data_IF_193995388323
#
_entry.id   IF_193995388323
#
_cell.length_a   1.000
_cell.length_b   1.000
_cell.length_c   1.000
_cell.angle_alpha   90.00
_cell.angle_beta   90.00
_cell.angle_gamma   90.00
#
_symmetry.space_group_name_H-M   'P 1'
#
loop_
_entity.id
_entity.type
_entity.pdbx_description
1 polymer ?
#
# COMPACT_ATOMS: atom_id res chain seq x y z
N UNK A 1 -4.70 18.70 -2.70
CA UNK A 1 -3.40 17.14 -3.03
C UNK A 1 -3.32 17.39 -2.08
N UNK A 2 -2.56 15.83 -1.56
CA UNK A 2 -2.04 15.20 -0.32
C UNK A 2 -0.03 15.63 -0.23
N UNK A 3 0.36 15.40 -1.35
CA UNK A 3 1.95 15.56 -1.71
C UNK A 3 1.95 14.59 -1.76
N UNK A 4 3.71 13.83 -1.51
CA UNK A 4 3.88 12.74 -2.61
C UNK A 4 3.61 11.42 -1.44
N UNK A 5 3.11 10.30 -1.77
CA UNK A 5 3.56 9.38 -1.29
C UNK A 5 4.63 9.12 -0.97
N UNK A 6 4.84 8.84 0.35
CA UNK A 6 5.79 8.01 1.36
C UNK A 6 5.93 6.58 1.70
N UNK A 7 4.92 6.02 2.27
CA UNK A 7 4.90 4.63 2.64
C UNK A 7 3.82 4.43 2.49
N UNK A 8 3.43 2.67 2.18
CA UNK A 8 2.10 1.97 3.14
C UNK A 8 2.47 1.95 4.26
N UNK A 9 2.21 2.15 5.79
CA UNK A 9 2.75 2.23 7.02
C UNK A 9 2.43 1.14 7.64
N UNK A 10 2.77 0.13 7.82
CA UNK A 10 2.26 -1.12 8.76
C UNK A 10 3.44 -1.34 9.93
N UNK A 11 2.18 -1.89 10.91
CA UNK A 11 3.41 -2.17 12.31
C UNK A 11 3.61 -3.41 12.45
N UNK A 12 4.71 -3.91 12.65
CA UNK A 12 5.19 -5.24 13.07
C UNK A 12 5.78 -5.51 14.74
N UNK A 13 4.90 -6.50 15.12
CA UNK A 13 6.00 -7.07 16.09
C UNK A 13 7.08 -7.43 16.11
N UNK A 14 7.87 -8.07 15.20
CA UNK A 14 9.48 -8.40 14.70
C UNK A 14 10.12 -7.75 13.52
N UNK A 15 10.30 -6.51 13.85
CA UNK A 15 10.45 -5.90 12.58
C UNK A 15 12.10 -6.86 11.77
N UNK A 16 12.76 -7.51 12.09
CA UNK A 16 14.02 -8.44 11.61
C UNK A 16 12.94 -10.09 10.99
N UNK A 17 11.84 -10.27 11.64
CA UNK A 17 10.96 -11.02 10.75
C UNK A 17 10.50 -10.69 9.54
N UNK A 18 9.94 -9.45 9.54
CA UNK A 18 9.19 -8.88 8.07
C UNK A 18 10.36 -8.29 7.57
N UNK A 19 11.58 -7.92 7.80
CA UNK A 19 13.07 -7.82 6.86
C UNK A 19 13.42 -8.56 6.47
N UNK A 20 13.58 -9.75 6.96
CA UNK A 20 13.70 -11.05 6.30
C UNK A 20 12.98 -11.88 5.22
N UNK A 21 11.39 -11.65 5.70
CA UNK A 21 10.66 -12.09 4.71
C UNK A 21 10.35 -11.20 3.36
N UNK A 22 10.85 -9.98 3.62
CA UNK A 22 10.71 -8.93 2.31
C UNK A 22 12.07 -9.10 1.07
N UNK A 23 12.76 -9.15 1.98
CA UNK A 23 14.38 -9.66 1.72
C UNK A 23 14.23 -10.55 0.99
N UNK A 24 13.73 -11.76 1.15
CA UNK A 24 13.46 -13.58 0.23
C UNK A 24 12.83 -12.70 -0.66
N UNK A 25 11.64 -12.07 -0.78
CA UNK A 25 10.76 -11.70 -1.94
C UNK A 25 11.61 -10.92 -3.19
N UNK A 26 13.26 -10.56 -2.44
CA UNK A 26 14.08 -9.43 -3.65
C UNK A 26 13.20 -7.87 -2.67
N UNK A 27 13.04 -7.67 -2.03
CA UNK A 27 12.36 -6.44 -1.75
C UNK A 27 14.04 -5.54 -1.40
N UNK A 28 14.57 -4.02 -1.98
CA UNK A 28 15.71 -3.56 -1.26
C UNK A 28 14.80 -2.93 -0.06
N UNK A 29 16.02 -2.80 1.12
CA UNK A 29 16.07 -2.05 1.91
C UNK A 29 16.39 -0.46 1.28
N UNK A 30 15.29 0.49 2.14
CA UNK A 30 15.54 1.53 1.39
C UNK A 30 16.39 2.11 2.52
N UNK A 31 17.45 3.08 2.06
CA UNK A 31 18.24 4.03 3.55
C UNK A 31 17.23 5.12 3.89
N UNK A 32 17.20 4.68 5.38
CA UNK A 32 15.83 5.78 6.13
C UNK A 32 16.66 6.46 7.36
N UNK A 33 16.53 7.75 7.12
CA UNK A 33 17.43 8.63 8.54
C UNK A 33 16.26 8.29 9.78
N UNK A 34 17.25 8.97 10.66
CA UNK A 34 16.25 8.54 12.18
C UNK A 34 15.04 9.56 12.64
N UNK A 35 14.46 9.00 11.63
CA UNK A 35 12.86 9.75 11.77
C UNK A 35 11.96 9.55 12.50
N UNK A 36 11.71 8.35 13.28
CA UNK A 36 11.22 7.77 14.38
C UNK A 36 12.19 7.46 15.71
N UNK A 37 11.36 7.34 16.95
CA UNK A 37 11.54 7.36 17.74
C UNK A 37 11.65 5.47 18.48
N UNK A 38 11.28 4.80 17.01
CA UNK A 38 11.39 3.55 17.93
C UNK A 38 11.68 2.66 16.32
N UNK A 39 12.22 0.92 16.14
CA UNK A 39 12.95 0.53 15.41
C UNK A 39 11.83 0.67 13.79
N UNK A 40 12.35 1.23 12.87
CA UNK A 40 12.15 1.46 11.52
C UNK A 40 12.59 1.11 10.61
N UNK A 41 12.30 0.63 9.92
CA UNK A 41 12.73 0.43 8.17
C UNK A 41 11.74 0.13 7.12
N UNK A 42 12.29 0.90 5.86
CA UNK A 42 11.26 0.69 4.77
C UNK A 42 12.47 -0.53 3.67
N UNK A 43 11.37 -0.63 3.15
CA UNK A 43 11.62 -2.19 2.06
C UNK A 43 10.43 -1.48 0.41
N UNK A 44 11.36 -1.96 0.02
CA UNK A 44 10.84 -1.37 -1.76
C UNK A 44 10.82 -2.44 -2.91
N UNK A 45 9.87 -2.24 -3.65
CA UNK A 45 10.16 -3.01 -4.85
C UNK A 45 10.90 -1.72 -6.23
N UNK A 46 11.07 -0.73 -5.60
CA UNK A 46 11.26 0.36 -6.43
C UNK A 46 9.66 0.89 -6.90
N UNK A 47 8.56 0.12 -7.13
CA UNK A 47 7.30 1.00 -7.18
C UNK A 47 6.49 1.28 -5.77
N UNK A 48 6.50 0.57 -4.73
CA UNK A 48 5.84 0.50 -3.66
C UNK A 48 6.84 0.76 -2.31
N UNK A 49 6.86 1.65 -1.52
CA UNK A 49 7.61 1.70 -0.23
C UNK A 49 6.16 1.08 0.32
N UNK A 50 7.03 0.12 1.23
CA UNK A 50 6.40 -0.57 3.07
C UNK A 50 7.12 0.14 4.07
N UNK A 51 6.71 0.71 4.78
CA UNK A 51 7.44 1.18 6.06
C UNK A 51 7.05 0.23 7.29
N UNK A 52 7.95 -0.54 7.75
CA UNK A 52 7.85 -1.03 8.90
C UNK A 52 8.21 -0.36 9.92
N UNK A 53 7.27 -0.36 11.03
CA UNK A 53 7.35 0.18 12.35
C UNK A 53 7.02 -0.61 13.57
N UNK A 54 8.25 -0.96 14.20
CA UNK A 54 8.21 -1.65 15.23
C UNK A 54 7.45 -1.26 16.46
N UNK A 55 6.53 -0.59 16.59
CA UNK A 55 6.05 0.31 17.47
C UNK A 55 4.26 0.42 17.13
N UNK A 56 3.18 0.62 18.52
CA UNK A 56 2.03 0.36 18.68
C UNK A 56 1.54 1.96 17.95
N UNK A 57 1.68 1.69 16.24
CA UNK A 57 1.20 2.93 15.51
C UNK A 57 -0.22 2.82 14.61
N UNK A 58 -1.08 3.43 14.89
CA UNK A 58 -2.28 3.25 13.82
C UNK A 58 -1.57 2.86 12.51
N UNK A 59 -2.08 1.49 12.17
CA UNK A 59 -2.21 1.23 10.83
C UNK A 59 -2.86 -0.06 10.52
N UNK A 60 -3.00 -0.59 9.26
CA UNK A 60 -1.87 0.31 8.28
C UNK A 60 -2.50 1.73 7.66
N UNK A 61 -1.56 2.23 7.52
CA UNK A 61 -1.94 3.85 6.72
C UNK A 61 -1.45 4.15 5.15
N UNK A 62 -2.17 5.00 5.02
CA UNK A 62 -1.43 5.47 3.37
C UNK A 62 -0.86 6.99 3.56
N UNK A 63 0.47 6.29 3.52
CA UNK A 63 1.18 7.74 4.45
C UNK A 63 2.03 8.32 3.10
N UNK A 64 1.78 9.78 3.37
CA UNK A 64 2.03 11.01 2.49
C UNK A 64 2.66 11.87 3.05
N UNK A 65 3.95 12.51 2.18
CA UNK A 65 4.75 13.46 2.77
C UNK A 65 4.53 15.26 1.87
N UNK A 66 4.71 16.09 3.07
CA UNK A 66 4.08 17.65 2.25
C UNK A 66 4.92 18.73 2.91
N UNK A 67 6.14 19.28 2.43
CA UNK A 67 6.53 20.19 3.03
C UNK A 67 5.59 21.30 3.21
N UNK A 68 5.67 21.76 4.58
CA UNK A 68 5.28 23.15 5.41
C UNK A 68 3.52 22.77 5.49
N UNK A 69 3.88 21.78 6.00
CA UNK A 69 2.49 20.80 6.57
C UNK A 69 1.52 21.98 7.52
N UNK A 70 1.99 22.75 8.09
CA UNK A 70 1.14 23.72 8.81
C UNK A 70 0.28 24.84 8.01
N UNK A 71 0.38 25.09 6.96
CA UNK A 71 0.19 25.62 6.18
C UNK A 71 -1.27 25.26 5.39
N UNK A 72 -1.16 23.92 5.52
CA UNK A 72 -2.38 22.83 4.84
C UNK A 72 -3.54 22.72 5.07
N UNK A 73 -3.62 22.60 6.82
CA UNK A 73 -4.20 22.14 7.76
C UNK A 73 -5.69 22.39 7.07
N UNK A 74 -5.91 23.93 7.34
CA UNK A 74 -7.15 24.70 7.21
C UNK A 74 -7.85 24.12 5.41
N UNK A 75 -7.02 24.08 4.63
CA UNK A 75 -7.14 23.37 3.40
C UNK A 75 -8.34 22.06 3.55
N UNK A 76 -7.14 21.33 4.72
CA UNK A 76 -7.65 19.81 4.48
C UNK A 76 -8.99 19.92 5.51
N UNK A 77 -9.44 20.65 6.49
CA UNK A 77 -10.59 21.32 6.94
C UNK A 77 -11.63 21.60 6.17
N UNK A 78 -11.09 22.45 5.16
CA UNK A 78 -12.30 22.88 4.32
C UNK A 78 -12.64 21.49 3.14
N UNK A 79 -12.21 20.65 2.96
CA UNK A 79 -12.41 19.25 2.39
C UNK A 79 -13.20 18.55 3.40
N UNK A 80 -13.24 18.50 4.43
CA UNK A 80 -14.04 17.84 5.50
C UNK A 80 -13.19 17.04 6.09
N UNK A 81 -11.99 17.59 6.27
CA UNK A 81 -10.86 15.99 7.33
C UNK A 81 -10.91 16.29 8.23
N UNK A 82 -11.16 15.65 9.05
CA UNK A 82 -11.50 15.38 10.35
C UNK A 82 -10.60 14.39 10.80
N UNK A 83 -9.24 15.25 11.59
CA UNK A 83 -7.77 14.58 12.20
C UNK A 83 -8.46 14.01 13.28
N UNK A 84 -8.31 12.72 13.62
CA UNK A 84 -8.11 11.78 14.56
C UNK A 84 -6.64 12.30 15.82
N UNK A 85 -5.68 12.53 14.99
CA UNK A 85 -4.49 13.05 15.52
C UNK A 85 -3.73 14.28 14.89
N UNK A 86 -3.16 15.10 15.95
CA UNK A 86 -2.05 15.93 15.20
C UNK A 86 -1.06 16.25 16.04
N UNK A 87 0.14 15.60 15.90
CA UNK A 87 1.45 16.32 16.63
C UNK A 87 2.04 17.39 15.45
N UNK A 88 1.88 17.98 16.15
CA UNK A 88 2.80 19.84 15.96
C UNK A 88 3.07 20.32 16.73
N UNK A 89 4.75 21.18 16.02
CA UNK A 89 5.46 21.56 17.10
C UNK A 89 6.73 22.28 16.34
N UNK A 90 8.08 23.05 17.11
CA UNK A 90 8.70 23.55 16.56
C UNK A 90 10.05 22.26 16.30
N UNK A 91 10.17 21.73 17.79
CA UNK A 91 10.71 20.80 17.97
C UNK A 91 10.46 19.14 17.62
N UNK A 92 9.13 18.76 17.20
CA UNK A 92 8.87 17.41 16.77
C UNK A 92 8.67 17.16 15.02
N UNK A 93 8.78 16.10 14.98
CA UNK A 93 8.34 15.57 13.68
C UNK A 93 6.71 16.02 13.18
N UNK A 94 6.25 17.07 12.56
CA UNK A 94 5.25 17.51 12.34
C UNK A 94 3.96 16.25 11.69
N UNK A 95 3.03 16.00 11.99
CA UNK A 95 2.13 14.79 11.74
C UNK A 95 1.08 14.85 12.01
N UNK A 96 0.07 14.33 10.56
CA UNK A 96 -1.25 14.55 11.19
C UNK A 96 -1.81 12.94 10.73
N UNK A 97 -3.13 12.84 11.27
CA UNK A 97 -3.32 11.42 10.54
C UNK A 97 -4.97 12.00 10.90
N UNK A 98 -5.77 11.26 9.75
CA UNK A 98 -7.38 10.68 9.98
C UNK A 98 -7.98 9.52 9.01
N UNK A 99 -9.16 9.17 9.22
CA UNK A 99 -9.37 8.01 8.98
C UNK A 99 -10.30 8.55 7.34
N UNK A 100 -10.18 7.58 6.14
CA UNK A 100 -10.98 8.00 5.34
C UNK A 100 -12.65 7.37 5.16
N UNK A 101 -13.64 7.59 4.30
CA UNK A 101 -14.70 7.29 4.96
C UNK A 101 -15.33 5.09 5.34
N UNK A 102 -14.06 4.85 4.94
CA UNK A 102 -14.12 3.01 5.37
C UNK A 102 -13.33 2.74 6.25
N UNK A 103 -12.55 3.85 7.12
CA UNK A 103 -11.94 3.54 7.98
C UNK A 103 -10.31 3.62 8.02
N UNK A 104 -10.01 3.25 6.81
CA UNK A 104 -8.61 3.42 6.42
C UNK A 104 -7.70 4.69 6.69
N UNK A 105 -6.91 4.32 7.72
CA UNK A 105 -6.36 5.45 8.23
C UNK A 105 -5.20 6.07 6.73
N UNK A 106 -5.52 7.35 7.12
CA UNK A 106 -4.54 8.26 6.20
C UNK A 106 -3.29 9.52 6.75
N UNK A 107 -2.09 9.42 6.75
CA UNK A 107 -1.45 9.80 7.40
C UNK A 107 -0.85 11.27 6.11
N UNK A 108 -0.12 12.28 6.78
CA UNK A 108 0.42 13.13 6.35
C UNK A 108 1.78 13.38 6.99
N UNK A 109 2.82 13.70 6.92
CA UNK A 109 4.05 14.01 7.74
C UNK A 109 4.99 15.17 7.15
N UNK A 110 4.99 16.21 7.66
CA UNK A 110 6.59 16.50 7.34
C UNK A 110 7.27 16.65 7.16
N UNK A 111 8.35 16.51 5.89
CA UNK A 111 9.75 16.36 5.95
C UNK A 111 10.22 17.55 5.51
N UNK A 112 11.55 18.18 5.94
CA UNK A 112 12.21 19.52 5.48
C UNK A 112 12.82 18.89 4.19
N UNK A 113 13.74 17.88 3.87
CA UNK A 113 13.99 17.33 2.23
C UNK A 113 13.43 15.78 2.04
N UNK A 114 12.84 15.39 1.46
CA UNK A 114 12.28 14.34 0.95
C UNK A 114 12.63 14.12 -0.54
N UNK A 115 13.69 13.31 -0.50
CA UNK A 115 14.54 12.50 -2.05
C UNK A 115 13.78 11.22 -1.96
N UNK A 116 12.77 11.03 -2.28
CA UNK A 116 12.58 9.50 -2.92
C UNK A 116 13.26 8.51 -3.45
N UNK A 117 13.60 7.51 -2.88
CA UNK A 117 14.31 6.54 -3.56
C UNK A 117 14.19 7.03 -5.28
N UNK A 118 15.26 7.20 -5.92
CA UNK A 118 14.96 7.04 -7.56
C UNK A 118 13.86 5.18 -7.84
N UNK A 119 13.00 5.55 -8.29
CA UNK A 119 12.12 4.03 -8.63
C UNK A 119 13.61 3.95 -9.90
N UNK A 120 13.78 2.51 -9.71
CA UNK A 120 15.06 2.05 -10.49
C UNK A 120 13.55 0.74 -10.99
N UNK A 121 13.48 1.23 -11.94
CA UNK A 121 12.31 0.82 -12.68
C UNK A 121 12.48 -1.04 -13.15
N UNK A 122 13.36 -1.18 -13.10
CA UNK A 122 13.76 -2.69 -13.82
C UNK A 122 14.23 -3.75 -12.32
N UNK A 123 13.70 -3.29 -10.59
CA UNK A 123 13.70 -4.13 -9.80
C UNK A 123 12.63 -4.54 -9.80
N UNK A 124 12.11 -5.46 -10.27
CA UNK A 124 10.59 -6.47 -10.15
C UNK A 124 11.02 -6.83 -9.04
N UNK A 125 10.33 -6.82 -7.82
CA UNK A 125 10.19 -8.10 -6.47
C UNK A 125 10.12 -9.82 -7.24
N UNK A 126 10.25 -10.60 -6.24
CA UNK A 126 9.71 -11.88 -6.64
C UNK A 126 8.29 -12.26 -6.74
N UNK A 127 7.38 -10.91 -6.34
CA UNK A 127 5.94 -10.94 -6.44
C UNK A 127 5.51 -10.39 -7.81
N UNK A 128 6.28 -9.91 -8.85
CA UNK A 128 5.80 -9.26 -10.05
C UNK A 128 5.38 -7.85 -10.13
N UNK A 129 5.06 -7.52 -10.62
CA UNK A 129 4.62 -6.27 -10.58
C UNK A 129 3.41 -5.78 -10.08
N UNK A 130 3.90 -4.41 -9.02
CA UNK A 130 3.32 -4.25 -7.94
C UNK A 130 2.40 -3.30 -9.00
N UNK A 131 0.53 -3.37 -8.84
CA UNK A 131 -0.58 -3.07 -9.36
C UNK A 131 -0.92 -1.56 -8.24
N UNK A 132 -1.33 -2.22 -7.51
CA UNK A 132 -2.13 -0.78 -5.91
C UNK A 132 -2.27 -1.52 -5.05
N UNK A 133 -2.49 -0.46 -4.13
CA UNK A 133 -3.07 -0.86 -2.62
C UNK A 133 -4.76 -0.86 -2.50
N UNK A 134 -5.10 -2.90 -2.64
CA UNK A 134 -6.34 -2.77 -2.69
C UNK A 134 -6.97 -2.34 -1.07
N UNK A 135 -7.86 -1.49 -0.91
CA UNK A 135 -8.80 -1.11 -0.06
C UNK A 135 -10.46 -1.65 -0.41
N UNK A 136 -11.16 -1.93 0.97
CA UNK A 136 -11.95 -2.78 1.27
C UNK A 136 -13.07 -1.39 1.19
N UNK A 137 -14.22 -1.48 0.46
CA UNK A 137 -14.82 0.41 0.19
C UNK A 137 -16.64 -0.85 0.66
N UNK A 138 -17.24 -0.36 1.70
CA UNK A 138 -18.28 -0.72 1.41
C UNK A 138 -19.50 0.42 0.52
N UNK A 139 -19.15 1.34 0.07
CA UNK A 139 -19.55 2.49 -1.40
C UNK A 139 -18.51 2.81 -1.56
N UNK A 140 -18.72 2.08 -2.71
CA UNK A 140 -17.15 2.43 -3.80
C UNK A 140 -17.37 3.64 -4.67
N UNK A 141 -18.52 4.56 -5.24
CA UNK A 141 -18.65 5.46 -5.25
C UNK A 141 -18.49 6.85 -4.28
N UNK A 142 -18.71 6.59 -2.90
CA UNK A 142 -18.28 7.13 -1.98
C UNK A 142 -17.05 7.58 -1.83
N UNK A 143 -16.37 6.51 -1.64
CA UNK A 143 -14.61 6.12 -1.76
C UNK A 143 -14.04 6.99 -2.88
N UNK A 144 -14.09 6.75 -4.16
CA UNK A 144 -13.96 7.14 -5.33
C UNK A 144 -13.88 8.60 -5.08
N UNK A 145 -14.99 9.40 -4.77
CA UNK A 145 -15.56 10.27 -4.72
C UNK A 145 -14.88 11.21 -3.86
N UNK A 146 -14.12 10.71 -2.35
CA UNK A 146 -13.49 11.28 -1.39
C UNK A 146 -12.04 11.04 -1.74
N UNK A 147 -11.43 10.00 -2.63
CA UNK A 147 -9.93 10.05 -3.18
C UNK A 147 -10.17 11.05 -4.57
N UNK A 148 -10.75 11.39 -4.84
CA UNK A 148 -10.56 12.67 -6.11
C UNK A 148 -10.49 13.78 -5.84
N UNK A 149 -11.42 13.79 -4.82
CA UNK A 149 -10.89 15.72 -3.74
C UNK A 149 -9.58 15.69 -3.76
N UNK A 150 -8.66 14.55 -3.51
CA UNK A 150 -6.97 14.77 -3.29
C UNK A 150 -5.96 14.87 -4.24
N UNK A 151 -6.85 14.48 -5.46
CA UNK A 151 -6.79 14.41 -6.60
C UNK A 151 -5.85 13.30 -7.34
N UNK A 152 -6.68 12.05 -6.80
CA UNK A 152 -6.94 10.51 -7.63
C UNK A 152 -7.89 10.84 -8.98
N UNK A 153 -7.82 10.27 -9.70
CA UNK A 153 -8.69 9.90 -10.78
C UNK A 153 -9.24 8.58 -10.71
N UNK A 154 -10.43 8.52 -10.34
CA UNK A 154 -11.59 7.60 -10.79
C UNK A 154 -11.94 6.78 -11.62
N UNK A 155 -11.26 5.55 -12.21
CA UNK A 155 -11.88 5.06 -13.13
C UNK A 155 -12.35 3.12 -12.67
N UNK A 156 -13.38 2.99 -13.62
CA UNK A 156 -14.39 1.68 -13.28
C UNK A 156 -13.33 0.71 -14.23
N UNK A 157 -13.00 -0.19 -13.31
CA UNK A 157 -12.43 -1.51 -13.33
C UNK A 157 -13.24 -2.98 -13.33
N UNK A 158 -14.61 -2.92 -13.54
CA UNK A 158 -15.88 -3.67 -13.54
C UNK A 158 -15.48 -4.88 -14.50
N UNK A 159 -14.72 -4.46 -15.69
CA UNK A 159 -13.85 -5.42 -16.49
C UNK A 159 -12.73 -6.24 -15.77
N UNK A 160 -12.43 -6.13 -15.01
CA UNK A 160 -11.44 -7.03 -14.68
C UNK A 160 -11.79 -8.23 -14.12
N UNK A 161 -11.08 -9.30 -13.34
CA UNK A 161 -11.09 -10.31 -13.10
C UNK A 161 -11.58 -10.01 -11.58
N UNK A 162 -11.06 -9.34 -11.28
CA UNK A 162 -11.35 -8.71 -9.68
C UNK A 162 -12.22 -7.37 -9.86
N UNK A 163 -13.36 -6.95 -10.12
CA UNK A 163 -14.22 -6.14 -10.20
C UNK A 163 -13.85 -4.96 -9.38
N UNK A 164 -13.51 -3.79 -9.61
CA UNK A 164 -12.90 -2.59 -8.65
C UNK A 164 -13.12 -1.73 -8.72
N UNK A 165 -12.91 -0.18 -8.48
CA UNK A 165 -12.93 1.26 -8.81
C UNK A 165 -11.37 1.11 -8.84
N UNK A 166 -10.05 1.94 -9.65
CA UNK A 166 -9.18 2.12 -9.48
C UNK A 166 -8.91 3.85 -9.39
N UNK A 167 -8.34 4.28 -8.46
CA UNK A 167 -8.36 5.82 -8.05
C UNK A 167 -6.69 5.94 -8.15
N UNK A 168 -6.29 6.18 -9.75
CA UNK A 168 -4.91 6.09 -9.99
C UNK A 168 -4.55 7.56 -9.50
N UNK A 169 -3.15 8.06 -9.29
CA UNK A 169 -2.35 9.05 -9.00
C UNK A 169 -0.79 8.97 -9.10
N UNK A 170 -0.46 10.44 -9.60
CA UNK A 170 1.33 10.38 -9.76
C UNK A 170 2.13 9.41 -8.98
N UNK A 171 1.89 9.08 -7.96
CA UNK A 171 2.26 8.32 -7.01
C UNK A 171 2.34 6.68 -6.56
N UNK A 172 0.79 6.65 -6.49
CA UNK A 172 0.18 5.86 -6.17
C UNK A 172 -1.32 5.38 -6.47
N UNK A 173 -1.48 3.55 -6.35
CA UNK A 173 -2.71 3.56 -7.35
C UNK A 173 -3.68 2.74 -5.67
N UNK A 174 -4.45 3.08 -5.93
CA UNK A 174 -5.68 2.68 -5.04
C UNK A 174 -6.75 1.85 -5.75
N UNK A 175 -6.71 0.44 -5.55
CA UNK A 175 -7.92 -0.22 -5.63
C UNK A 175 -8.95 -0.03 -4.73
N UNK A 176 -10.38 0.45 -5.12
CA UNK A 176 -11.29 0.29 -4.08
C UNK A 176 -12.03 -0.84 -4.39
N UNK A 177 -11.98 -2.09 -2.98
CA UNK A 177 -13.03 -3.51 -3.90
C UNK A 177 -14.21 -3.18 -2.93
N UNK A 178 -15.45 -4.53 -3.20
CA UNK A 178 -16.44 -4.81 -2.51
C UNK A 178 -15.58 -5.47 -1.28
N UNK A 179 -16.12 -5.27 -0.20
CA UNK A 179 -15.36 -6.08 1.34
C UNK A 179 -15.73 -7.64 1.11
N UNK A 180 -17.19 -8.19 -0.12
CA UNK A 180 -16.96 -9.17 -0.07
C UNK A 180 -15.87 -9.97 -1.22
N UNK A 181 -14.96 -8.94 -1.88
CA UNK A 181 -13.94 -9.76 -2.59
C UNK A 181 -12.58 -9.29 -1.49
N UNK A 182 -12.44 -7.90 -1.33
CA UNK A 182 -11.30 -7.90 -0.26
C UNK A 182 -11.42 -7.89 1.00
N UNK A 183 -11.38 -7.99 1.96
CA UNK A 183 -12.07 -7.94 3.65
C UNK A 183 -11.17 -7.17 4.27
N UNK A 184 -10.19 -6.73 4.12
CA UNK A 184 -8.45 -5.76 4.58
C UNK A 184 -7.96 -5.66 3.14
N UNK A 185 -7.10 -4.11 3.62
CA UNK A 185 -6.06 -3.61 3.20
C UNK A 185 -4.85 -4.84 2.71
N UNK A 186 -5.10 -4.78 1.20
CA UNK A 186 -4.11 -5.54 0.55
C UNK A 186 -3.04 -5.43 -0.84
N UNK A 187 -2.11 -5.69 -0.71
CA UNK A 187 -0.92 -5.31 -1.99
C UNK A 187 -1.12 -6.53 -2.97
N UNK A 188 -1.65 -5.60 -4.12
CA UNK A 188 -1.91 -6.48 -5.45
C UNK A 188 -0.61 -6.44 -6.48
N UNK A 189 -0.58 -7.65 -6.82
CA UNK A 189 1.05 -7.68 -7.71
C UNK A 189 0.03 -8.70 -8.89
N UNK A 190 0.60 -8.52 -9.95
CA UNK A 190 0.53 -9.07 -11.15
C UNK A 190 1.76 -10.13 -11.64
N UNK A 191 1.19 -11.04 -11.95
CA UNK A 191 2.74 -11.88 -12.15
C UNK A 191 2.43 -12.75 -13.65
N UNK A 192 3.13 -12.81 -14.46
CA UNK A 192 2.75 -13.64 -15.67
C UNK A 192 2.24 -15.06 -15.72
N UNK A 193 3.13 -15.80 -14.97
CA UNK A 193 2.95 -17.35 -14.57
C UNK A 193 3.25 -17.35 -13.07
N UNK A 194 1.66 -17.73 -12.23
CA UNK A 194 1.46 -18.06 -10.76
C UNK A 194 1.83 -18.70 -10.62
N UNK A 195 1.82 -20.14 -11.48
CA UNK A 195 2.19 -21.23 -11.05
C UNK A 195 3.33 -21.25 -10.89
N UNK A 196 4.38 -20.97 -11.73
CA UNK A 196 5.92 -21.51 -11.88
C UNK A 196 6.52 -19.69 -10.78
N UNK A 197 6.08 -18.77 -10.79
CA UNK A 197 5.92 -17.74 -9.04
C UNK A 197 5.85 -18.55 -7.67
N UNK A 198 5.15 -19.38 -7.84
CA UNK A 198 4.39 -20.12 -6.22
C UNK A 198 5.72 -21.47 -6.20
N UNK A 199 5.95 -21.96 -7.40
CA UNK A 199 7.13 -22.65 -7.08
C UNK A 199 8.41 -22.38 -6.77
N UNK A 200 9.25 -21.39 -7.44
CA UNK A 200 10.09 -20.03 -7.12
C UNK A 200 9.99 -19.87 -5.40
N UNK A 201 8.81 -19.67 -5.08
CA UNK A 201 8.85 -19.10 -3.69
C UNK A 201 8.84 -19.82 -2.53
N UNK A 202 8.33 -21.24 -2.87
CA UNK A 202 8.25 -22.74 -1.92
C UNK A 202 9.74 -22.79 -2.24
N UNK A 203 10.74 -22.67 -3.05
CA UNK A 203 12.46 -22.61 -3.01
C UNK A 203 12.68 -21.88 -1.92
N UNK A 204 12.37 -20.58 -1.24
CA UNK A 204 12.71 -20.26 -0.25
C UNK A 204 11.92 -19.85 0.96
N UNK A 205 11.19 -21.14 1.28
CA UNK A 205 10.35 -21.48 2.04
C UNK A 205 9.16 -20.20 2.58
N UNK A 206 8.63 -19.84 1.57
CA UNK A 206 7.47 -18.75 1.30
C UNK A 206 6.44 -19.88 0.82
N UNK A 207 4.99 -19.52 1.37
CA UNK A 207 4.03 -20.36 0.71
C UNK A 207 2.91 -19.78 1.11
N UNK A 208 2.09 -19.75 0.13
CA UNK A 208 0.48 -19.18 0.04
C UNK A 208 -0.21 -19.82 1.23
N UNK A 209 -0.88 -18.65 2.01
CA UNK A 209 -1.22 -18.67 3.18
C UNK A 209 -3.03 -17.97 3.75
N UNK A 210 -3.11 -17.14 2.48
CA UNK A 210 -4.01 -16.22 2.78
C UNK A 210 -5.51 -17.01 1.99
N UNK A 211 -6.78 -16.24 2.19
CA UNK A 211 -7.41 -16.79 1.68
C UNK A 211 -7.47 -15.89 -0.04
N UNK A 212 -8.24 -17.15 -1.14
CA UNK A 212 -8.10 -15.99 -2.64
C UNK A 212 -9.69 -15.44 -2.97
N UNK A 213 -9.56 -13.96 -2.92
CA UNK A 213 -10.91 -13.88 -3.34
C UNK A 213 -11.64 -15.01 -4.48
N UNK A 214 -13.12 -14.39 -3.58
CA UNK A 214 -14.16 -15.47 -4.61
C UNK A 214 -13.71 -15.05 -6.20
N UNK A 215 -13.99 -14.39 -6.62
CA UNK A 215 -13.87 -14.14 -8.10
C UNK A 215 -12.30 -14.71 -8.30
N UNK A 216 -11.28 -14.28 -8.07
CA UNK A 216 -10.41 -15.38 -8.25
C UNK A 216 -9.94 -16.76 -8.61
N UNK A 217 -11.18 -17.31 -7.68
CA UNK A 217 -10.88 -18.76 -6.91
C UNK A 217 -10.75 -19.97 -8.15
N UNK A 218 -10.95 -19.51 -9.51
CA UNK A 218 -11.21 -20.31 -10.60
C UNK A 218 -9.83 -19.74 -11.34
N UNK A 219 -8.99 -19.02 -11.07
CA UNK A 219 -8.39 -18.66 -11.81
C UNK A 219 -6.71 -18.83 -11.24
N UNK A 220 -5.68 -18.44 -11.96
CA UNK A 220 -4.39 -18.25 -11.29
C UNK A 220 -4.32 -17.29 -10.49
N UNK A 221 -4.12 -17.45 -8.91
CA UNK A 221 -3.82 -16.66 -7.81
C UNK A 221 -3.48 -17.14 -6.65
N UNK A 222 -2.91 -16.27 -5.78
CA UNK A 222 -2.35 -17.14 -4.12
C UNK A 222 -2.19 -15.60 -3.69
N UNK A 223 -2.75 -15.68 -2.25
CA UNK A 223 -2.48 -15.04 -1.51
C UNK A 223 -0.99 -15.23 -0.48
N UNK A 224 -0.30 -14.34 0.17
CA UNK A 224 0.70 -14.31 0.95
C UNK A 224 0.52 -13.93 1.64
N UNK A 225 1.02 -14.09 3.19
CA UNK A 225 0.80 -13.52 4.45
C UNK A 225 1.78 -13.15 4.79
N UNK A 226 2.71 -11.93 5.00
CA UNK A 226 3.72 -11.66 5.61
C UNK A 226 3.65 -11.00 7.22
N UNK A 227 4.67 -11.41 8.10
CA UNK A 227 4.24 -11.99 9.49
C UNK A 227 3.71 -10.59 9.99
N UNK A 228 3.57 -9.68 9.15
CA UNK A 228 3.03 -8.53 10.74
C UNK A 228 1.09 -9.02 9.75
N UNK A 229 1.38 -9.73 9.46
CA UNK A 229 -0.08 -9.81 8.41
C UNK A 229 -0.94 -9.60 7.49
N UNK A 230 -0.22 -8.81 6.71
CA UNK A 230 -0.24 -7.79 5.29
C UNK A 230 -0.23 -8.64 4.40
N UNK A 231 -1.76 -9.22 3.76
CA UNK A 231 -2.05 -9.85 2.22
C UNK A 231 -1.47 -9.32 1.11
N UNK A 232 -0.69 -10.28 0.20
CA UNK A 232 0.33 -9.93 -0.37
C UNK A 232 -0.74 -10.59 -1.83
N UNK A 233 -1.92 -10.37 -2.89
CA UNK A 233 -2.08 -10.75 -3.79
C UNK A 233 -1.68 -10.78 -4.73
N UNK A 234 -1.12 -12.43 -5.26
CA UNK A 234 -0.44 -12.45 -6.52
C UNK A 234 -1.67 -13.30 -7.56
N UNK A 235 -1.68 -12.52 -9.12
CA UNK A 235 -2.62 -12.70 -9.98
C UNK A 235 -2.14 -12.47 -11.11
N UNK A 236 -2.47 -13.38 -12.36
CA UNK A 236 -2.33 -13.44 -14.04
C UNK A 236 -3.43 -11.96 -14.18
N UNK A 237 -2.51 -11.35 -15.23
CA UNK A 237 -2.57 -9.90 -15.93
C UNK A 237 -4.10 -10.73 -17.19
N UNK A 238 -4.61 -9.85 -17.46
CA UNK A 238 -5.94 -9.95 -18.54
C UNK A 238 -5.33 -11.03 -19.67
N UNK A 239 -4.13 -10.49 -20.40
CA UNK A 239 -3.20 -10.65 -21.67
C UNK A 239 -3.01 -12.30 -21.44
N UNK A 240 -2.60 -12.92 -20.17
CA UNK A 240 -2.14 -14.29 -20.19
C UNK A 240 -2.58 -15.43 -20.40
N UNK A 241 -4.18 -15.45 -20.79
CA UNK A 241 -4.86 -16.49 -20.69
C UNK A 241 -5.00 -16.86 -22.40
N UNK A 242 -4.85 -15.89 -23.03
CA UNK A 242 -4.58 -16.17 -24.74
C UNK A 242 -3.88 -16.31 -25.44
N UNK A 243 -2.43 -17.40 -24.70
CA UNK A 243 -1.33 -17.59 -25.17
C UNK A 243 -1.65 -19.33 -25.01
N UNK A 244 -2.13 -19.75 -25.41
CA UNK A 244 -2.11 -21.52 -25.58
C UNK A 244 -2.88 -22.21 -26.86
#
# INVERSE_FOLDING_TARGET
>A
MLGRFLEFSLATPDIQASLDFYTRLEFSQAEVGEAWSHPYAVVTDGRICLGLHQAAIPAPSVTFVKPGLLKHLSSLEELGVKFEFRHLGNDVFNEVGWFDPTGQLVRLVEARTFSPSKRIVTDTSRCGYFLEIGLPAPDLEALKTYWEQFGSVGMDESGDRLPHISCTSDYIDLGLYDPAHLRRSTLRFEVDDVGGTLARLAEIGISPAGEIPPPLRQMPAAVLIAPEGTPILLSSGLDSAGAR
#
